data_IF_964264441675
#
_entry.id   IF_964264441675
#
_cell.length_a   1.000
_cell.length_b   1.000
_cell.length_c   1.000
_cell.angle_alpha   90.00
_cell.angle_beta   90.00
_cell.angle_gamma   90.00
#
_symmetry.space_group_name_H-M   'P 1'
#
loop_
_entity.id
_entity.type
_entity.pdbx_description
1 polymer ?
#
# COMPACT_ATOMS: atom_id res chain seq x y z
N UNK A 1 -13.09 13.83 -14.16
CA UNK A 1 -13.37 14.24 -12.73
C UNK A 1 -14.74 12.92 -12.36
N UNK A 2 -15.40 12.64 -13.06
CA UNK A 2 -16.10 11.55 -12.21
C UNK A 2 -15.84 10.31 -12.16
N UNK A 3 -14.09 9.75 -12.79
CA UNK A 3 -14.54 8.59 -13.11
C UNK A 3 -13.02 8.44 -12.15
N UNK A 4 -12.58 9.75 -11.80
CA UNK A 4 -11.62 9.83 -10.59
C UNK A 4 -12.11 9.88 -9.13
N UNK A 5 -13.24 10.48 -9.11
CA UNK A 5 -13.83 10.52 -7.72
C UNK A 5 -14.53 9.29 -7.63
N UNK A 6 -15.12 8.37 -8.37
CA UNK A 6 -15.83 7.31 -7.94
C UNK A 6 -14.64 6.17 -7.98
N UNK A 7 -13.37 6.02 -8.24
CA UNK A 7 -12.18 5.49 -8.17
C UNK A 7 -11.83 5.65 -6.51
N UNK A 8 -11.97 7.17 -6.35
CA UNK A 8 -11.16 7.49 -5.07
C UNK A 8 -12.03 6.58 -3.76
N UNK A 9 -13.38 6.89 -4.01
CA UNK A 9 -14.66 6.88 -3.18
C UNK A 9 -14.45 5.28 -2.84
N UNK A 10 -14.19 4.33 -3.97
CA UNK A 10 -14.04 2.94 -4.20
C UNK A 10 -12.77 2.42 -3.35
N UNK A 11 -11.87 2.94 -3.51
CA UNK A 11 -10.49 2.74 -2.84
C UNK A 11 -10.88 2.60 -1.40
N UNK A 12 -11.49 3.98 -0.93
CA UNK A 12 -11.54 3.85 0.62
C UNK A 12 -12.75 3.28 1.11
N UNK A 13 -13.53 2.95 0.66
CA UNK A 13 -14.36 2.09 0.98
C UNK A 13 -13.85 0.61 1.45
N UNK A 14 -12.63 0.18 0.57
CA UNK A 14 -12.09 -0.77 0.32
C UNK A 14 -11.37 -0.92 1.76
N UNK A 15 -10.23 -0.02 1.69
CA UNK A 15 -9.24 0.41 2.60
C UNK A 15 -10.12 0.39 3.97
N UNK A 16 -11.11 0.85 4.08
CA UNK A 16 -11.92 1.11 5.60
C UNK A 16 -12.57 -1.18 6.04
N UNK A 17 -12.94 -1.37 5.09
CA UNK A 17 -13.02 -2.32 5.03
C UNK A 17 -12.25 -3.36 5.28
N UNK A 18 -11.14 -3.30 4.91
CA UNK A 18 -9.92 -3.85 5.28
C UNK A 18 -9.43 -3.54 6.60
N UNK A 19 -9.21 -2.42 7.17
CA UNK A 19 -9.10 -2.01 8.35
C UNK A 19 -10.02 -2.67 9.52
N UNK A 20 -11.15 -2.92 8.75
CA UNK A 20 -11.86 -2.96 10.25
C UNK A 20 -11.60 -4.86 10.62
N UNK A 21 -11.39 -5.12 9.16
CA UNK A 21 -11.46 -6.69 9.24
C UNK A 21 -9.77 -7.14 9.94
N UNK A 22 -9.22 -6.37 9.50
CA UNK A 22 -7.73 -6.26 10.43
C UNK A 22 -8.34 -6.36 12.07
N UNK A 23 -8.42 -5.53 12.44
CA UNK A 23 -9.38 -5.03 13.91
C UNK A 23 -10.38 -5.89 14.29
N UNK A 24 -10.80 -6.79 13.48
CA UNK A 24 -11.50 -8.41 13.94
C UNK A 24 -10.64 -9.17 14.19
N UNK A 25 -9.84 -9.32 13.93
CA UNK A 25 -8.81 -10.51 13.41
C UNK A 25 -7.86 -10.74 14.79
N UNK A 26 -6.73 -9.16 14.93
CA UNK A 26 -6.15 -9.22 15.97
C UNK A 26 -6.57 -8.15 17.14
N UNK A 27 -7.51 -8.25 17.13
CA UNK A 27 -8.30 -7.79 18.66
C UNK A 27 -8.09 -8.24 19.84
N UNK A 28 -7.62 -9.22 19.76
CA UNK A 28 -6.92 -10.20 21.41
C UNK A 28 -5.82 -10.31 21.22
N UNK A 29 -5.21 -10.09 20.15
CA UNK A 29 -3.64 -10.03 19.89
C UNK A 29 -2.89 -9.21 19.19
N UNK A 30 -2.71 -8.19 20.26
CA UNK A 30 -1.91 -6.78 19.51
C UNK A 30 -0.36 -7.07 19.46
N UNK A 31 -0.48 -7.19 17.45
CA UNK A 31 0.57 -7.05 16.71
C UNK A 31 2.13 -6.70 17.03
N UNK A 32 1.72 -5.23 17.69
CA UNK A 32 3.11 -4.44 18.09
C UNK A 32 3.14 -4.68 19.36
N UNK A 33 2.04 -5.61 20.83
CA UNK A 33 2.86 -5.77 21.92
C UNK A 33 3.33 -7.18 21.84
N UNK A 34 3.31 -7.71 20.71
CA UNK A 34 4.09 -8.33 20.42
C UNK A 34 5.17 -8.88 19.34
N UNK A 35 5.99 -7.55 18.89
CA UNK A 35 7.19 -7.33 18.50
C UNK A 35 6.91 -7.97 16.85
N UNK A 36 5.81 -8.52 16.38
CA UNK A 36 5.64 -9.08 15.25
C UNK A 36 5.88 -8.06 14.02
N UNK A 37 5.45 -6.56 14.48
CA UNK A 37 5.48 -5.23 13.45
C UNK A 37 5.90 -4.14 14.52
N UNK A 38 6.83 -3.64 13.83
CA UNK A 38 7.85 -2.58 14.20
C UNK A 38 7.06 -1.24 14.65
N UNK A 39 6.52 -1.08 12.87
CA UNK A 39 5.45 0.29 12.48
C UNK A 39 4.39 -0.10 12.46
N UNK A 40 3.20 0.90 12.33
CA UNK A 40 1.70 0.52 12.01
C UNK A 40 1.51 0.74 10.69
N UNK A 41 2.56 1.14 9.83
CA UNK A 41 2.77 1.15 8.27
C UNK A 41 3.15 -0.40 7.65
N UNK A 42 3.38 -1.53 8.54
CA UNK A 42 3.79 -2.80 8.28
C UNK A 42 2.34 -3.47 8.75
N UNK A 43 1.41 -3.38 9.01
CA UNK A 43 0.08 -3.47 9.39
C UNK A 43 -0.71 -4.95 7.90
N UNK A 44 -0.93 -3.72 6.86
CA UNK A 44 -1.19 -4.17 6.24
C UNK A 44 -0.62 -5.06 5.34
N UNK A 45 0.56 -5.04 4.87
CA UNK A 45 1.50 -6.25 4.36
C UNK A 45 1.55 -7.27 5.04
N UNK A 46 1.55 -7.38 6.53
CA UNK A 46 1.71 -8.02 7.80
C UNK A 46 0.51 -8.77 7.01
N UNK A 47 -0.68 -8.75 7.35
CA UNK A 47 -1.97 -9.03 7.01
C UNK A 47 -2.23 -10.21 5.89
N UNK A 48 -1.89 -9.42 4.42
CA UNK A 48 -1.77 -9.79 3.00
C UNK A 48 -0.42 -10.71 3.28
N UNK A 49 0.02 -10.95 3.67
CA UNK A 49 1.73 -12.32 3.95
C UNK A 49 0.52 -13.45 4.49
N UNK A 50 0.09 -13.48 6.14
CA UNK A 50 -0.51 -13.93 6.15
C UNK A 50 -1.80 -14.66 5.91
N UNK A 51 -2.71 -13.75 5.14
CA UNK A 51 -4.00 -14.46 4.36
C UNK A 51 -3.42 -15.23 3.27
N UNK A 52 -2.42 -14.86 2.41
CA UNK A 52 -1.68 -15.47 1.33
C UNK A 52 -0.79 -16.83 1.54
N UNK A 53 -1.14 -17.00 2.64
CA UNK A 53 -0.29 -18.04 2.85
C UNK A 53 -1.22 -19.54 2.86
N UNK A 54 -2.64 -19.21 2.74
CA UNK A 54 -3.65 -19.96 2.11
C UNK A 54 -3.88 -19.86 0.38
N UNK A 55 -2.95 -19.21 -0.06
CA UNK A 55 -3.19 -19.15 -0.96
C UNK A 55 -2.03 -18.56 -1.76
N UNK A 56 -1.24 -19.63 -2.84
CA UNK A 56 0.05 -19.34 -3.35
C UNK A 56 0.06 -18.29 -4.50
N UNK A 57 1.28 -17.58 -4.60
CA UNK A 57 1.47 -16.65 -5.75
C UNK A 57 0.48 -14.97 -4.88
N UNK A 58 -0.04 -15.19 -4.44
CA UNK A 58 -1.23 -14.06 -3.51
C UNK A 58 -0.29 -12.89 -3.18
N UNK A 59 0.80 -13.44 -2.52
CA UNK A 59 1.57 -12.41 -1.75
C UNK A 59 2.25 -11.73 -2.63
N UNK A 60 2.72 -12.33 -3.88
CA UNK A 60 3.81 -11.88 -5.05
C UNK A 60 3.54 -11.17 -5.64
N UNK A 61 1.92 -11.36 -5.81
CA UNK A 61 1.15 -10.57 -6.76
C UNK A 61 1.07 -8.88 -5.67
N UNK A 62 0.35 -9.12 -4.82
CA UNK A 62 0.41 -7.95 -3.56
C UNK A 62 1.58 -6.84 -3.72
N UNK A 63 2.96 -7.57 -3.30
CA UNK A 63 4.52 -7.57 -3.17
C UNK A 63 4.36 -6.42 -5.09
N UNK A 64 4.29 -6.71 -5.90
CA UNK A 64 4.77 -6.70 -7.22
C UNK A 64 3.37 -5.37 -7.85
N UNK A 65 2.02 -5.51 -7.10
CA UNK A 65 1.85 -3.77 -7.34
C UNK A 65 2.21 -2.86 -6.75
N UNK A 66 2.42 -3.41 -4.76
CA UNK A 66 2.85 -2.29 -4.04
C UNK A 66 4.26 -1.14 -5.16
N UNK A 67 5.02 -2.44 -5.54
CA UNK A 67 6.72 -2.12 -5.99
C UNK A 67 6.06 -1.07 -7.45
N UNK A 68 5.25 -1.62 -8.02
CA UNK A 68 4.84 -0.96 -9.29
C UNK A 68 4.73 0.35 -9.20
N UNK A 69 3.72 0.31 -8.34
CA UNK A 69 2.80 2.17 -7.49
C UNK A 69 4.09 3.13 -7.35
N UNK A 70 5.00 2.64 -6.58
CA UNK A 70 5.94 3.22 -5.92
C UNK A 70 7.11 3.57 -7.31
N UNK A 71 7.15 2.77 -8.39
CA UNK A 71 7.93 3.08 -9.23
C UNK A 71 7.31 3.91 -10.17
N UNK A 72 6.08 4.21 -10.27
CA UNK A 72 5.01 4.78 -10.81
C UNK A 72 5.42 6.57 -10.68
N UNK A 73 5.19 5.86 -9.52
CA UNK A 73 5.62 7.65 -8.71
C UNK A 73 6.89 8.37 -8.80
N UNK A 74 7.79 7.32 -8.53
CA UNK A 74 8.84 7.67 -8.47
C UNK A 74 9.71 7.94 -10.41
N UNK A 75 9.08 7.42 -11.40
CA UNK A 75 9.66 7.67 -12.46
C UNK A 75 8.71 9.34 -12.51
N UNK A 76 7.70 9.66 -12.42
CA UNK A 76 7.23 10.95 -12.73
C UNK A 76 8.26 11.99 -11.39
N UNK A 77 8.89 11.66 -10.36
CA UNK A 77 9.28 12.49 -9.57
C UNK A 77 10.92 12.63 -10.32
N UNK A 78 11.20 11.80 -10.80
CA UNK A 78 12.70 12.19 -11.51
C UNK A 78 12.53 12.79 -13.00
N UNK A 79 11.21 12.88 -13.63
CA UNK A 79 11.20 13.57 -15.12
C UNK A 79 11.16 15.00 -14.71
N UNK A 80 10.24 15.21 -13.27
CA UNK A 80 9.79 16.59 -12.93
C UNK A 80 11.61 17.06 -12.13
N UNK A 81 12.36 16.41 -11.70
CA UNK A 81 13.82 16.37 -11.35
C UNK A 81 14.69 17.23 -12.66
N UNK A 82 14.47 15.96 -13.37
CA UNK A 82 15.51 16.57 -14.27
C UNK A 82 14.65 17.60 -15.35
N UNK A 83 13.36 17.63 -15.27
CA UNK A 83 13.13 19.08 -16.11
C UNK A 83 13.17 20.23 -15.42
N UNK A 84 13.18 20.11 -14.11
CA UNK A 84 14.08 21.66 -13.30
C UNK A 84 15.40 21.51 -13.28
N UNK A 85 16.05 20.65 -13.42
CA UNK A 85 17.91 20.70 -13.65
C UNK A 85 17.76 21.71 -15.46
N UNK A 86 17.28 21.02 -15.79
CA UNK A 86 17.25 21.25 -17.24
C UNK A 86 16.71 23.26 -17.39
N UNK A 87 15.70 23.66 -16.67
CA UNK A 87 15.28 24.93 -16.78
C UNK A 87 16.55 25.77 -15.90
N UNK A 88 17.16 25.56 -14.75
CA UNK A 88 18.11 26.05 -13.83
C UNK A 88 18.95 26.19 -14.87
N UNK A 89 19.51 25.73 -15.92
CA UNK A 89 21.20 25.39 -16.24
C UNK A 89 20.82 25.95 -17.59
N UNK A 90 19.15 26.04 -17.98
CA UNK A 90 18.99 27.28 -19.24
C UNK A 90 19.69 28.63 -19.07
#
# INVERSE_FOLDING_TARGET
MILYSVGVIMFTIIGILTGLTIYVIYADCDLLTTKIIETNDQLVPYYVMDVAKNIPGLAGLFTAGLFSAALSSLSAILNCMTGAIYEDFK
#
